data_IF_283187591056
#
_entry.id   IF_283187591056
#
_cell.length_a   1.000
_cell.length_b   1.000
_cell.length_c   1.000
_cell.angle_alpha   90.00
_cell.angle_beta   90.00
_cell.angle_gamma   90.00
#
_symmetry.space_group_name_H-M   'P 1'
#
loop_
_entity.id
_entity.type
_entity.pdbx_description
1 polymer ?
#
# COMPACT_ATOMS: atom_id res chain seq x y z
N UNK A 1 22.94 -15.55 16.69
CA UNK A 1 23.76 -14.39 16.87
C UNK A 1 23.05 -13.34 15.72
N UNK A 2 22.53 -13.76 14.74
CA UNK A 2 21.50 -12.59 14.21
C UNK A 2 20.31 -11.90 14.87
N UNK A 3 19.74 -12.48 15.91
CA UNK A 3 18.78 -12.19 16.49
C UNK A 3 18.68 -10.99 17.71
N UNK A 4 19.73 -10.88 18.32
CA UNK A 4 20.14 -9.54 19.33
C UNK A 4 21.06 -8.84 18.04
N UNK A 5 21.36 -8.81 17.35
CA UNK A 5 21.77 -7.73 16.31
C UNK A 5 20.39 -6.71 15.41
N UNK A 6 19.48 -7.53 15.20
CA UNK A 6 17.99 -7.16 14.73
C UNK A 6 17.49 -6.67 15.48
N UNK A 7 17.51 -7.11 16.77
CA UNK A 7 16.09 -6.60 17.73
C UNK A 7 17.10 -5.18 18.46
N UNK A 8 18.58 -5.13 18.84
CA UNK A 8 19.05 -3.50 18.90
C UNK A 8 18.79 -3.00 17.85
N UNK A 9 18.54 -2.91 16.84
CA UNK A 9 18.53 -2.08 15.39
C UNK A 9 17.48 -1.92 15.25
N UNK A 10 16.33 -2.87 15.68
CA UNK A 10 14.49 -2.32 16.52
C UNK A 10 14.26 -1.62 17.11
N UNK A 11 14.96 -1.77 18.25
CA UNK A 11 14.83 -0.44 19.57
C UNK A 11 15.57 0.68 19.25
N UNK A 12 16.49 1.04 18.63
CA UNK A 12 17.03 2.27 18.36
C UNK A 12 16.41 2.79 17.02
N UNK A 13 15.62 2.14 16.29
CA UNK A 13 14.90 2.58 14.99
C UNK A 13 13.41 2.75 15.31
N UNK A 14 12.57 1.65 16.06
CA UNK A 14 11.15 1.96 16.03
C UNK A 14 10.94 3.52 16.90
N UNK A 15 11.65 4.14 17.57
CA UNK A 15 10.82 5.33 18.20
C UNK A 15 10.12 6.20 17.08
N UNK A 16 11.62 6.16 16.08
CA UNK A 16 11.75 7.69 14.80
C UNK A 16 10.56 6.68 13.82
N UNK A 17 10.12 5.55 13.59
CA UNK A 17 9.36 4.87 12.76
C UNK A 17 8.08 4.78 13.19
N UNK A 18 7.69 4.73 14.30
CA UNK A 18 6.47 5.00 14.76
C UNK A 18 6.07 6.64 14.97
N UNK A 19 6.80 7.76 15.07
CA UNK A 19 7.42 9.18 14.96
C UNK A 19 7.01 9.78 13.55
N UNK A 20 7.59 8.73 12.32
CA UNK A 20 7.14 8.74 10.85
C UNK A 20 5.73 8.56 10.49
N UNK A 21 5.10 7.66 10.96
CA UNK A 21 4.05 7.16 11.33
C UNK A 21 2.79 8.04 11.38
N UNK A 22 3.16 8.25 12.61
CA UNK A 22 1.62 9.51 13.15
C UNK A 22 1.58 10.50 12.82
N UNK A 23 2.49 11.23 12.25
CA UNK A 23 2.99 12.15 10.94
C UNK A 23 2.00 11.91 10.04
N UNK A 24 2.07 10.88 9.60
CA UNK A 24 1.37 9.99 8.22
C UNK A 24 -0.22 9.65 7.89
N UNK A 25 -0.28 9.31 9.27
CA UNK A 25 -2.10 8.28 9.30
C UNK A 25 -2.30 9.37 10.67
N UNK A 26 -3.92 8.98 9.80
CA UNK A 26 -5.40 8.77 10.98
C UNK A 26 -5.70 7.84 10.96
N UNK A 27 -6.62 7.14 11.77
CA UNK A 27 -6.35 8.03 13.14
C UNK A 27 -4.84 7.50 13.63
N UNK A 28 -4.04 7.86 14.72
CA UNK A 28 -3.24 8.22 15.13
C UNK A 28 -2.48 6.93 15.01
N UNK A 29 -3.60 5.73 15.83
CA UNK A 29 -3.84 4.59 16.43
C UNK A 29 -3.09 3.69 15.57
N UNK A 30 -3.34 4.00 14.48
CA UNK A 30 -2.85 3.15 13.22
C UNK A 30 -1.29 3.11 12.70
N UNK A 31 -0.68 3.83 13.85
CA UNK A 31 0.71 4.39 13.20
C UNK A 31 1.16 3.01 13.96
N UNK A 32 0.67 2.08 15.33
CA UNK A 32 1.49 1.34 15.94
C UNK A 32 1.30 0.19 14.68
N UNK A 33 -0.07 -0.04 14.06
CA UNK A 33 -0.03 -1.60 13.28
C UNK A 33 0.88 -1.17 12.07
N UNK A 34 1.15 -0.06 11.52
CA UNK A 34 1.91 0.16 10.50
C UNK A 34 3.36 -0.23 10.72
N UNK A 35 3.73 0.54 12.06
CA UNK A 35 4.97 0.07 12.82
C UNK A 35 5.72 -1.69 12.68
N UNK A 36 4.18 -2.32 13.35
CA UNK A 36 4.56 -3.58 13.64
C UNK A 36 4.46 -4.88 11.92
N UNK A 37 3.50 -4.65 11.12
CA UNK A 37 4.12 -4.50 9.69
C UNK A 37 5.46 -4.56 9.27
N UNK A 38 5.93 -3.56 9.56
CA UNK A 38 7.01 -2.99 8.89
C UNK A 38 8.24 -3.99 9.96
N UNK A 39 8.09 -3.67 10.93
CA UNK A 39 9.07 -5.02 11.58
C UNK A 39 8.88 -6.31 11.38
N UNK A 40 7.72 -6.55 11.13
CA UNK A 40 7.32 -8.00 10.64
C UNK A 40 7.99 -8.29 8.65
N UNK A 41 8.01 -7.27 7.93
CA UNK A 41 8.70 -7.33 6.85
C UNK A 41 10.33 -7.38 7.05
N UNK A 42 10.68 -6.53 8.17
CA UNK A 42 11.76 -6.29 8.22
C UNK A 42 12.69 -7.69 8.92
N UNK A 43 11.84 -8.50 9.81
CA UNK A 43 12.28 -9.76 10.30
C UNK A 43 12.28 -10.79 8.90
N UNK A 44 11.14 -10.53 8.36
CA UNK A 44 11.41 -11.51 7.09
C UNK A 44 12.45 -11.16 5.88
N UNK A 45 13.00 -10.38 6.02
CA UNK A 45 14.11 -10.14 5.29
C UNK A 45 15.13 -9.41 5.60
N UNK A 46 15.21 -10.01 6.71
CA UNK A 46 16.64 -9.72 7.73
C UNK A 46 18.03 -10.37 7.20
N UNK A 47 18.01 -10.99 6.66
CA UNK A 47 19.13 -11.29 5.65
C UNK A 47 19.69 -10.37 4.53
N UNK A 48 18.80 -9.54 4.11
CA UNK A 48 18.82 -8.15 3.10
C UNK A 48 19.08 -7.12 3.99
N UNK A 49 19.03 -6.96 5.11
CA UNK A 49 19.92 -5.97 6.02
C UNK A 49 21.05 -5.27 5.24
N UNK A 50 21.53 -4.20 5.12
CA UNK A 50 22.96 -3.64 4.94
C UNK A 50 23.90 -3.52 6.27
N UNK A 51 24.99 -3.84 6.30
CA UNK A 51 25.64 -3.46 7.18
C UNK A 51 26.13 -2.32 8.05
N UNK A 52 25.99 -1.45 6.94
CA UNK A 52 26.75 0.03 7.29
C UNK A 52 24.76 0.82 8.34
N UNK A 53 25.56 1.28 9.92
CA UNK A 53 24.23 1.44 10.12
C UNK A 53 23.14 2.74 9.38
N UNK A 54 23.95 3.41 8.74
CA UNK A 54 23.27 4.37 7.64
C UNK A 54 22.47 4.10 6.79
N UNK A 55 22.80 2.87 6.33
CA UNK A 55 22.01 2.77 5.45
C UNK A 55 20.54 1.43 5.59
N UNK A 56 21.17 0.90 7.17
CA UNK A 56 20.15 0.04 7.62
C UNK A 56 18.79 0.81 7.97
N UNK A 57 19.43 2.41 8.44
CA UNK A 57 18.60 2.65 9.17
C UNK A 57 17.49 3.12 7.31
N UNK A 58 18.27 3.31 6.47
CA UNK A 58 17.96 4.51 5.25
C UNK A 58 16.94 2.78 4.85
N UNK A 59 17.14 1.64 4.86
CA UNK A 59 16.39 0.33 4.44
C UNK A 59 14.85 0.63 5.20
N UNK A 60 15.38 0.39 6.69
CA UNK A 60 14.44 0.45 6.96
C UNK A 60 12.74 1.48 7.01
N UNK A 61 13.21 2.73 6.96
CA UNK A 61 12.53 3.69 6.33
C UNK A 61 11.88 3.45 4.52
N UNK A 62 12.90 2.62 4.33
CA UNK A 62 12.22 2.28 2.63
C UNK A 62 11.33 1.43 3.15
N UNK A 63 11.32 0.11 3.68
CA UNK A 63 10.46 -0.44 4.10
C UNK A 63 8.91 -0.09 4.56
N UNK A 64 9.18 0.98 5.15
CA UNK A 64 8.17 1.78 6.20
C UNK A 64 6.94 2.38 4.97
N UNK A 65 8.12 3.25 4.56
CA UNK A 65 7.52 3.97 3.24
C UNK A 65 6.73 2.79 2.07
N UNK A 66 6.56 1.69 1.61
CA UNK A 66 6.28 0.70 1.16
C UNK A 66 4.60 0.34 1.99
N UNK A 67 4.98 0.16 3.54
CA UNK A 67 3.99 -0.16 4.35
C UNK A 67 2.81 0.75 3.70
N UNK A 68 3.26 2.02 4.62
CA UNK A 68 2.40 3.10 4.35
C UNK A 68 1.61 3.25 3.05
N UNK A 69 2.48 3.11 1.93
CA UNK A 69 1.74 3.13 0.51
C UNK A 69 0.88 2.22 0.46
N UNK A 70 1.24 1.02 0.50
CA UNK A 70 0.51 -0.22 0.51
C UNK A 70 -1.05 -0.12 1.55
N UNK A 71 -0.75 0.27 2.65
CA UNK A 71 -2.25 1.02 3.63
C UNK A 71 -3.01 1.55 2.85
N UNK A 72 -2.22 2.94 2.84
CA UNK A 72 -3.24 4.06 1.65
C UNK A 72 -3.83 3.32 0.43
N UNK A 73 -3.12 2.22 -0.16
CA UNK A 73 -3.93 2.22 -1.27
C UNK A 73 -5.20 1.35 -1.16
N UNK A 74 -4.94 0.13 -0.07
CA UNK A 74 -5.98 -0.84 0.73
C UNK A 74 -6.76 0.27 0.90
N UNK A 75 -7.33 1.55 2.04
CA UNK A 75 -8.68 2.21 2.19
C UNK A 75 -8.71 3.01 1.50
N UNK A 76 -8.03 3.33 -0.05
CA UNK A 76 -8.55 3.84 -0.94
C UNK A 76 -10.04 2.79 -1.57
N UNK A 77 -9.18 2.03 -1.94
CA UNK A 77 -9.92 1.10 -2.35
C UNK A 77 -11.53 0.67 -1.68
N UNK A 78 -10.94 0.35 -0.50
CA UNK A 78 -12.59 0.39 0.74
C UNK A 78 -13.71 1.39 0.68
N UNK A 79 -12.79 2.24 0.07
CA UNK A 79 -13.52 3.81 0.36
C UNK A 79 -14.47 3.68 -0.80
N UNK A 80 -13.72 3.28 -1.86
CA UNK A 80 -14.54 3.28 -3.14
C UNK A 80 -15.52 2.24 -3.32
N UNK A 81 -15.13 1.10 -2.53
CA UNK A 81 -16.34 0.06 -2.92
C UNK A 81 -17.59 0.39 -1.82
N UNK A 82 -17.07 1.04 -1.01
CA UNK A 82 -18.06 1.19 0.15
C UNK A 82 -19.12 2.61 -0.11
N UNK A 83 -18.61 3.63 -1.28
CA UNK A 83 -18.84 4.74 -1.46
C UNK A 83 -20.24 3.79 -3.15
N UNK A 84 -19.61 2.69 -3.82
CA UNK A 84 -20.42 2.35 -4.81
C UNK A 84 -21.61 1.28 -3.98
N UNK A 85 -20.80 0.76 -3.16
CA UNK A 85 -22.44 0.11 -2.44
C UNK A 85 -23.46 0.76 -1.96
N UNK A 86 -23.16 2.30 -1.48
CA UNK A 86 -23.78 3.58 -0.92
C UNK A 86 -25.16 3.77 -1.89
N UNK A 87 -24.10 4.12 -3.50
CA UNK A 87 -24.48 4.33 -4.27
C UNK A 87 -25.91 3.52 -4.94
N UNK A 88 -25.34 2.06 -4.69
CA UNK A 88 -26.48 0.95 -5.39
C UNK A 88 -27.60 0.98 -4.54
N UNK A 89 -27.66 0.95 -3.20
CA UNK A 89 -28.51 1.47 -1.84
C UNK A 89 -29.06 2.53 -2.30
N UNK A 90 -28.78 3.86 -2.50
CA UNK A 90 -29.69 4.85 -2.70
C UNK A 90 -30.21 4.71 -4.29
N UNK A 91 -29.65 4.26 -4.97
CA UNK A 91 -30.44 3.90 -6.43
C UNK A 91 -31.65 3.13 -6.31
N UNK A 92 -31.39 2.21 -5.71
CA UNK A 92 -32.51 0.62 -5.26
C UNK A 92 -33.86 1.79 -4.77
N UNK A 93 -33.64 3.20 -4.13
CA UNK A 93 -34.92 3.57 -2.96
C UNK A 93 -35.10 4.52 -4.21
N UNK A 94 -34.69 4.93 -5.58
CA UNK A 94 -35.31 6.25 -5.60
C UNK A 94 -35.79 6.04 -7.39
N UNK A 95 -35.81 4.74 -7.96
CA UNK A 95 -36.48 4.66 -9.70
C UNK A 95 -37.37 3.49 -9.64
N UNK A 96 -38.48 4.27 -10.14
CA UNK A 96 -39.40 3.52 -11.14
C UNK A 96 -38.70 3.38 -12.50
N UNK A 97 -39.09 1.95 -12.93
CA UNK A 97 -37.54 1.09 -14.04
C UNK A 97 -37.52 0.84 -15.39
N UNK A 98 -37.69 2.01 -15.56
CA UNK A 98 -37.63 1.72 -17.35
C UNK A 98 -36.82 2.49 -18.86
N UNK A 99 -36.05 2.92 -18.13
CA UNK A 99 -34.98 4.02 -19.04
C UNK A 99 -33.14 3.72 -19.21
N UNK A 100 -33.00 3.60 -17.73
CA UNK A 100 -31.62 3.63 -17.63
C UNK A 100 -30.49 2.88 -18.19
N UNK A 101 -31.19 2.02 -18.57
CA UNK A 101 -30.05 0.77 -19.77
C UNK A 101 -28.85 0.66 -20.71
N UNK A 102 -29.45 1.50 -21.80
CA UNK A 102 -28.39 1.86 -22.92
C UNK A 102 -27.46 2.83 -22.93
N UNK A 103 -27.37 4.30 -21.64
CA UNK A 103 -26.45 4.66 -21.78
C UNK A 103 -25.14 4.12 -20.69
N UNK A 104 -25.41 3.15 -19.81
CA UNK A 104 -24.28 2.70 -19.17
C UNK A 104 -23.74 1.30 -19.42
N UNK A 105 -23.98 0.87 -20.70
CA UNK A 105 -23.13 -0.25 -21.12
C UNK A 105 -22.15 0.37 -22.07
N UNK A 106 -22.77 1.72 -22.97
CA UNK A 106 -21.79 2.51 -24.46
C UNK A 106 -20.54 3.06 -23.32
N UNK A 107 -20.72 3.63 -21.79
CA UNK A 107 -19.49 4.28 -21.27
C UNK A 107 -18.47 2.94 -20.47
N UNK A 108 -19.08 2.10 -20.28
CA UNK A 108 -18.08 0.65 -20.17
C UNK A 108 -17.14 0.66 -20.62
N UNK A 109 -17.91 0.49 -22.51
CA UNK A 109 -16.54 -0.35 -23.31
C UNK A 109 -16.03 0.56 -23.51
N UNK A 110 -16.04 2.02 -23.39
CA UNK A 110 -14.72 2.99 -23.92
C UNK A 110 -13.98 3.05 -22.36
N UNK A 111 -14.50 2.94 -21.41
CA UNK A 111 -13.06 2.70 -20.33
C UNK A 111 -12.58 1.43 -20.34
N UNK A 112 -13.16 0.13 -21.26
CA UNK A 112 -11.99 -1.20 -21.44
C UNK A 112 -11.27 -0.94 -22.49
N UNK A 113 -11.16 0.03 -22.97
CA UNK A 113 -10.16 0.14 -24.38
C UNK A 113 -9.15 0.63 -24.40
N UNK A 114 -8.55 1.51 -22.61
CA UNK A 114 -7.41 1.94 -23.04
C UNK A 114 -6.56 0.39 -21.67
N UNK A 115 -5.33 0.32 -21.87
CA UNK A 115 -4.91 -0.95 -21.31
C UNK A 115 -4.41 -0.87 -20.31
N UNK A 116 -4.41 -1.68 -18.88
CA UNK A 116 -3.50 -1.53 -17.60
C UNK A 116 -2.27 -2.16 -17.98
N UNK A 117 -1.94 -2.77 -18.90
CA UNK A 117 -0.95 -3.95 -18.85
C UNK A 117 0.35 -3.23 -19.34
N UNK A 118 -0.30 -2.06 -20.09
CA UNK A 118 1.31 -1.25 -20.75
C UNK A 118 1.85 -0.26 -19.72
N UNK A 119 1.52 0.31 -18.66
CA UNK A 119 2.01 1.11 -17.57
C UNK A 119 2.35 0.44 -15.96
N UNK A 120 2.73 -0.95 -16.34
CA UNK A 120 2.84 -1.45 -14.87
C UNK A 120 4.06 -2.65 -15.19
N UNK A 121 4.25 -2.57 -16.29
CA UNK A 121 5.68 -3.51 -16.86
C UNK A 121 6.48 -2.38 -16.96
N UNK A 122 6.10 -1.41 -17.47
CA UNK A 122 7.59 -0.03 -17.55
C UNK A 122 7.87 0.40 -15.96
N UNK A 123 7.00 0.21 -15.11
CA UNK A 123 7.26 0.51 -13.83
C UNK A 123 8.15 -0.80 -13.09
N UNK A 124 8.06 -1.86 -13.52
CA UNK A 124 8.16 -2.67 -12.83
C UNK A 124 9.73 -3.54 -13.26
N UNK A 125 10.00 -2.84 -14.64
CA UNK A 125 11.40 -3.24 -14.75
C UNK A 125 12.54 -2.42 -14.28
N UNK A 126 12.13 -1.31 -13.40
CA UNK A 126 13.51 -0.05 -12.82
C UNK A 126 13.71 -0.91 -11.74
N UNK A 127 13.26 -1.21 -10.90
CA UNK A 127 13.85 -1.28 -9.55
C UNK A 127 14.47 -2.56 -8.83
N UNK A 128 13.79 -3.68 -9.59
CA UNK A 128 14.68 -4.75 -9.34
C UNK A 128 15.86 -4.65 -10.58
N UNK A 129 17.55 -4.84 -10.35
CA UNK A 129 18.43 -4.79 -11.43
C UNK A 129 18.64 -6.12 -11.40
N UNK A 130 17.73 -7.05 -12.03
CA UNK A 130 17.53 -8.51 -12.30
C UNK A 130 17.06 -8.97 -13.42
N UNK A 131 17.15 -7.93 -14.58
CA UNK A 131 17.08 -8.67 -15.83
C UNK A 131 17.80 -10.64 -15.88
N UNK A 132 17.34 -11.18 -15.92
CA UNK A 132 17.87 -12.67 -16.50
C UNK A 132 18.05 -12.74 -17.84
N UNK A 133 19.28 -12.81 -18.10
CA UNK A 133 20.77 -13.28 -19.03
C UNK A 133 21.73 -12.91 -18.48
#
# INVERSE_FOLDING_TARGET
MIEAEFTRLVEDSAPRLLAYFARRVEPAADAADLLSETLTVAWRRRSKIPAAPDEQLSWLFGVAAYVLANSRRSRRRQSALVAELRSALTLRTDHDPTEATDLQLLVQDAMAAISPQSAEIVRLIHWDGLLIV
#
